data_IF_454189250523
#
_entry.id   IF_454189250523
#
_cell.length_a   1.000
_cell.length_b   1.000
_cell.length_c   1.000
_cell.angle_alpha   90.00
_cell.angle_beta   90.00
_cell.angle_gamma   90.00
#
_symmetry.space_group_name_H-M   'P 1'
#
loop_
_entity.id
_entity.type
_entity.pdbx_description
1 polymer ?
#
# COMPACT_ATOMS: atom_id res chain seq x y z
N UNK A 1 3.98 12.79 -3.03
CA UNK A 1 4.48 13.14 -3.97
C UNK A 1 5.57 11.88 -4.33
N UNK A 2 5.55 11.23 -5.67
CA UNK A 2 6.82 9.87 -5.94
C UNK A 2 8.13 11.46 -6.60
N UNK A 3 9.09 11.13 -5.97
CA UNK A 3 10.25 11.80 -6.08
C UNK A 3 10.90 11.13 -7.55
N UNK A 4 11.62 11.78 -8.65
CA UNK A 4 12.41 10.97 -9.36
C UNK A 4 12.76 11.99 -10.22
N UNK A 5 13.95 11.48 -10.67
CA UNK A 5 14.56 12.48 -11.89
C UNK A 5 14.59 12.34 -13.13
N UNK A 6 13.97 10.72 -13.30
CA UNK A 6 14.59 10.19 -15.08
C UNK A 6 13.17 9.50 -15.23
N UNK A 7 12.19 10.10 -14.80
CA UNK A 7 10.70 9.15 -15.04
C UNK A 7 10.32 9.57 -16.56
N UNK A 8 10.52 10.87 -16.99
CA UNK A 8 10.04 11.63 -18.00
C UNK A 8 11.01 11.35 -19.31
N UNK A 9 12.10 11.21 -18.86
CA UNK A 9 12.88 11.18 -20.08
C UNK A 9 13.17 9.92 -20.13
N UNK A 10 12.78 8.81 -19.54
CA UNK A 10 12.92 7.15 -19.76
C UNK A 10 12.02 6.94 -20.61
N UNK A 11 10.58 7.30 -20.71
CA UNK A 11 9.39 6.99 -22.00
C UNK A 11 9.84 7.54 -22.73
N UNK A 12 10.39 8.40 -23.25
CA UNK A 12 11.12 8.39 -24.59
C UNK A 12 12.09 7.87 -24.97
N UNK A 13 12.74 6.93 -24.68
CA UNK A 13 14.07 6.50 -25.42
C UNK A 13 13.29 5.70 -26.10
N UNK A 14 14.07 5.66 -27.15
CA UNK A 14 13.54 4.87 -28.46
C UNK A 14 13.32 2.81 -27.79
N UNK A 15 13.80 2.64 -27.36
CA UNK A 15 13.85 1.64 -26.84
C UNK A 15 12.66 1.44 -25.47
N UNK A 16 12.20 2.30 -24.92
CA UNK A 16 10.71 2.22 -24.12
C UNK A 16 9.50 2.56 -24.52
N UNK A 17 8.40 1.30 -24.48
CA UNK A 17 7.51 1.52 -24.53
C UNK A 17 5.97 1.41 -23.59
N UNK A 18 5.86 2.91 -23.48
CA UNK A 18 4.62 3.24 -22.23
C UNK A 18 3.23 2.62 -22.96
N UNK A 19 2.66 1.56 -22.16
CA UNK A 19 1.35 0.62 -22.77
C UNK A 19 0.51 1.03 -21.61
N UNK A 20 -0.41 1.63 -21.94
CA UNK A 20 -1.52 2.46 -20.87
C UNK A 20 -2.91 1.61 -21.28
N UNK A 21 -3.21 0.48 -21.95
CA UNK A 21 -3.78 -0.54 -22.02
C UNK A 21 -3.65 -1.53 -20.64
N UNK A 22 -5.39 -2.07 -20.30
CA UNK A 22 -5.30 -2.91 -19.70
C UNK A 22 -4.96 -4.55 -19.87
N UNK A 23 -4.11 -4.66 -18.90
CA UNK A 23 -3.88 -6.76 -19.05
C UNK A 23 -4.78 -7.25 -18.65
N UNK A 24 -5.06 -8.24 -19.64
CA UNK A 24 -5.85 -9.33 -19.74
C UNK A 24 -5.30 -10.47 -18.97
N UNK A 25 -4.29 -11.15 -19.32
CA UNK A 25 -3.40 -12.51 -19.15
C UNK A 25 -1.59 -11.96 -18.98
N UNK A 26 -1.43 -12.82 -18.56
CA UNK A 26 -0.06 -13.17 -18.31
C UNK A 26 0.43 -14.65 -18.92
N UNK A 27 0.95 -15.18 -19.86
CA UNK A 27 1.14 -15.80 -20.63
C UNK A 27 2.54 -16.83 -20.30
N UNK A 28 3.24 -17.23 -20.71
CA UNK A 28 4.23 -17.84 -20.58
C UNK A 28 5.02 -17.35 -21.21
N UNK A 29 5.67 -16.32 -21.50
CA UNK A 29 6.39 -15.53 -22.35
C UNK A 29 6.12 -14.13 -23.01
N UNK A 30 5.11 -13.59 -22.72
CA UNK A 30 4.10 -12.70 -23.03
C UNK A 30 3.04 -11.78 -22.05
N UNK A 31 2.48 -10.27 -22.24
CA UNK A 31 1.57 -10.43 -21.66
C UNK A 31 0.80 -9.64 -22.67
N UNK A 32 -0.93 -10.11 -22.34
CA UNK A 32 -1.58 -9.77 -23.05
C UNK A 32 -2.76 -8.55 -22.83
N UNK A 33 -2.67 -7.39 -23.63
CA UNK A 33 -3.63 -6.77 -22.94
C UNK A 33 -5.22 -7.06 -23.49
N UNK A 34 -6.58 -6.30 -23.31
CA UNK A 34 -7.51 -6.74 -23.37
C UNK A 34 -8.18 -6.05 -24.99
N UNK A 35 -7.16 -5.23 -26.12
CA UNK A 35 -7.46 -5.27 -26.90
C UNK A 35 -6.69 -6.09 -27.97
N UNK A 36 -6.47 -6.94 -27.34
CA UNK A 36 -5.46 -8.39 -28.24
C UNK A 36 -4.28 -8.04 -28.19
N UNK A 37 -3.52 -7.30 -28.15
CA UNK A 37 -2.12 -6.80 -28.34
C UNK A 37 -0.92 -7.79 -27.46
N UNK A 38 -0.05 -8.41 -28.05
CA UNK A 38 0.37 -9.54 -27.15
C UNK A 38 2.11 -9.19 -27.33
N UNK A 39 2.72 -8.66 -26.32
CA UNK A 39 3.51 -8.44 -25.78
C UNK A 39 4.81 -9.06 -25.41
N UNK A 40 5.55 -10.12 -25.93
CA UNK A 40 6.65 -10.62 -25.52
C UNK A 40 7.33 -9.97 -24.50
N UNK A 41 7.73 -10.93 -23.49
CA UNK A 41 8.66 -10.62 -22.58
C UNK A 41 8.83 -11.63 -21.80
N UNK A 42 10.67 -11.27 -21.44
CA UNK A 42 11.68 -12.41 -20.43
C UNK A 42 11.30 -12.49 -19.39
N UNK A 43 11.17 -11.02 -18.89
CA UNK A 43 11.32 -10.49 -17.43
C UNK A 43 10.40 -9.98 -17.10
N UNK A 44 9.12 -9.89 -15.97
CA UNK A 44 8.28 -9.23 -15.18
C UNK A 44 8.48 -8.66 -13.90
N UNK A 45 8.56 -7.36 -13.86
CA UNK A 45 8.72 -6.46 -12.46
C UNK A 45 7.13 -6.81 -12.00
N UNK A 46 6.97 -6.44 -11.22
CA UNK A 46 5.78 -6.64 -10.00
C UNK A 46 5.56 -5.40 -8.69
N UNK A 47 5.59 -3.91 -9.83
CA UNK A 47 5.29 -2.91 -8.39
C UNK A 47 4.20 -2.61 -8.48
N UNK A 48 3.32 -3.36 -7.98
CA UNK A 48 2.06 -3.26 -7.10
C UNK A 48 1.75 -2.34 -5.96
N UNK A 49 2.65 -2.07 -5.07
CA UNK A 49 2.94 -1.44 -4.06
C UNK A 49 2.67 -2.13 -3.11
N UNK A 50 1.96 -1.14 -1.99
CA UNK A 50 1.98 -2.41 -0.59
C UNK A 50 0.29 -1.89 0.00
N UNK A 51 0.10 -3.23 0.70
CA UNK A 51 -1.22 -3.07 1.77
C UNK A 51 -1.09 -2.52 2.80
N UNK A 52 -1.30 -1.37 2.99
CA UNK A 52 -1.50 -0.55 3.98
C UNK A 52 -2.41 -0.83 5.08
N UNK A 53 -3.51 -1.66 5.07
CA UNK A 53 -4.41 -1.77 6.26
C UNK A 53 -4.09 -3.26 6.99
N UNK A 54 -3.40 -3.76 8.00
CA UNK A 54 -4.05 -4.77 8.83
C UNK A 54 -3.70 -4.66 10.10
N UNK A 55 -4.17 -4.80 10.93
CA UNK A 55 -3.70 -5.33 12.27
C UNK A 55 -3.72 -6.51 12.14
N UNK A 56 -2.32 -7.36 11.60
CA UNK A 56 -2.14 -8.32 11.66
C UNK A 56 -2.47 -9.52 13.34
N UNK A 57 -1.52 -8.98 14.36
CA UNK A 57 -1.94 -9.23 15.39
C UNK A 57 -2.86 -9.80 16.01
N UNK A 58 -3.19 -10.94 16.80
CA UNK A 58 -4.58 -11.05 17.77
C UNK A 58 -3.99 -10.17 18.85
N UNK A 59 -4.54 -9.46 18.71
CA UNK A 59 -4.83 -8.36 20.17
C UNK A 59 -6.27 -8.37 20.58
N UNK A 60 -6.53 -8.49 21.54
CA UNK A 60 -7.64 -8.72 22.46
C UNK A 60 -7.77 -7.62 23.83
N UNK A 61 -8.56 -6.49 23.55
CA UNK A 61 -9.06 -5.65 25.01
C UNK A 61 -9.71 -6.41 25.63
N UNK A 62 -10.45 -5.60 26.77
CA UNK A 62 -11.32 -5.86 27.70
C UNK A 62 -12.37 -6.70 27.49
N UNK A 63 -13.09 -7.71 28.00
CA UNK A 63 -14.46 -8.69 27.31
C UNK A 63 -13.64 -9.56 26.13
N UNK A 64 -12.29 -9.43 25.60
CA UNK A 64 -11.58 -10.56 24.66
C UNK A 64 -12.08 -9.91 23.47
N UNK A 65 -12.61 -8.61 23.26
CA UNK A 65 -13.07 -7.81 21.83
C UNK A 65 -11.50 -7.65 21.18
N UNK A 66 -11.72 -7.77 20.08
CA UNK A 66 -10.33 -8.28 19.16
C UNK A 66 -10.43 -6.32 18.34
N UNK A 67 -9.14 -6.00 18.64
CA UNK A 67 -8.44 -4.85 17.89
C UNK A 67 -8.75 -5.17 16.40
N UNK A 68 -8.69 -5.93 15.23
CA UNK A 68 -9.01 -5.71 14.13
C UNK A 68 -10.32 -6.00 13.89
N UNK A 69 -11.19 -6.34 14.54
CA UNK A 69 -13.06 -6.21 14.78
C UNK A 69 -12.91 -4.65 15.06
N UNK A 70 -12.81 -4.29 15.86
CA UNK A 70 -12.78 -2.69 16.31
C UNK A 70 -12.14 -1.23 15.32
N UNK A 71 -11.51 -1.74 14.72
CA UNK A 71 -10.67 -0.88 13.56
C UNK A 71 -11.58 -1.19 12.19
N UNK A 72 -12.06 -2.16 11.93
CA UNK A 72 -12.77 -2.69 10.65
C UNK A 72 -14.13 -2.03 10.79
N UNK A 73 -14.49 -1.86 11.98
CA UNK A 73 -15.48 -0.92 12.04
C UNK A 73 -15.79 0.42 12.29
N UNK A 74 -14.41 1.43 12.68
CA UNK A 74 -14.07 2.42 13.13
C UNK A 74 -12.99 2.37 13.21
N UNK A 75 -11.94 3.13 12.42
CA UNK A 75 -10.28 3.49 12.09
C UNK A 75 -10.38 4.48 13.09
N UNK A 76 -10.47 4.85 14.04
CA UNK A 76 -10.05 6.09 15.20
C UNK A 76 -9.34 5.44 15.88
N UNK A 77 -8.54 6.60 16.63
CA UNK A 77 -7.98 6.37 18.15
C UNK A 77 -7.86 7.89 19.07
N UNK A 78 -7.55 7.64 20.29
CA UNK A 78 -7.78 9.51 20.40
C UNK A 78 -5.85 9.79 20.66
N UNK A 79 -5.93 10.62 20.10
CA UNK A 79 -4.51 11.47 19.69
C UNK A 79 -3.70 10.52 18.71
N UNK A 80 -4.60 9.28 17.83
CA UNK A 80 -4.01 8.63 17.18
C UNK A 80 -3.01 7.27 17.55
N UNK A 81 -3.14 7.25 19.07
CA UNK A 81 -1.97 6.33 20.00
C UNK A 81 -3.26 5.40 20.45
N UNK A 82 -4.10 5.89 20.83
CA UNK A 82 -4.94 4.84 22.11
C UNK A 82 -6.24 4.59 21.77
N UNK A 83 -6.40 3.28 22.04
CA UNK A 83 -8.11 2.75 21.44
C UNK A 83 -8.75 2.57 22.75
N UNK A 84 -10.63 2.71 22.89
CA UNK A 84 -11.18 2.27 24.24
C UNK A 84 -10.91 0.94 24.14
N UNK A 85 -11.09 0.68 25.54
CA UNK A 85 -10.72 -0.82 25.96
C UNK A 85 -9.60 -1.55 25.83
N UNK A 86 -8.67 -0.95 24.95
CA UNK A 86 -7.15 -1.93 25.24
C UNK A 86 -6.31 -1.03 25.97
N UNK A 87 -6.17 -1.05 27.19
CA UNK A 87 -5.63 -0.83 28.45
C UNK A 87 -3.81 -1.19 28.24
N UNK A 88 -3.26 0.01 28.50
CA UNK A 88 -2.11 -0.21 28.33
C UNK A 88 -1.11 -0.63 27.01
N UNK A 89 -2.41 -0.19 26.20
CA UNK A 89 -2.05 -0.48 24.49
C UNK A 89 -1.41 0.95 24.11
N UNK A 90 -0.55 0.85 23.20
CA UNK A 90 0.04 2.49 22.61
C UNK A 90 -0.26 1.90 20.79
N UNK A 91 -0.58 2.73 20.26
CA UNK A 91 -0.60 2.33 18.40
C UNK A 91 0.77 3.59 18.23
N UNK A 92 1.92 2.67 17.64
CA UNK A 92 2.59 4.29 16.92
C UNK A 92 2.11 3.36 15.51
N UNK A 93 2.32 5.26 15.16
CA UNK A 93 1.61 5.38 13.84
C UNK A 93 -0.05 4.90 13.26
N UNK A 94 -0.94 5.37 14.32
CA UNK A 94 -1.94 4.72 14.82
C UNK A 94 -3.24 5.91 13.59
N UNK A 95 -4.23 5.20 13.72
CA UNK A 95 -4.91 6.02 13.02
C UNK A 95 -4.85 7.93 12.59
N UNK A 96 -4.84 8.47 11.42
CA UNK A 96 -4.56 9.83 11.66
C UNK A 96 -3.05 10.36 11.50
N UNK A 97 -2.71 9.23 11.83
CA UNK A 97 -1.08 10.14 12.52
C UNK A 97 0.56 9.39 10.70
N UNK A 98 -0.04 8.85 10.34
CA UNK A 98 0.80 8.79 9.18
C UNK A 98 -0.05 9.66 7.61
N UNK A 99 0.63 10.84 8.37
CA UNK A 99 -0.19 11.51 7.08
C UNK A 99 0.85 11.92 5.77
N UNK A 100 1.74 11.53 5.13
CA UNK A 100 2.22 11.40 4.18
C UNK A 100 2.72 12.70 3.62
N UNK A 101 2.42 13.44 4.39
CA UNK A 101 3.40 15.00 4.22
C UNK A 101 4.37 15.43 5.45
N UNK A 102 4.02 14.87 6.00
CA UNK A 102 5.44 15.11 7.04
C UNK A 102 6.41 13.80 7.23
N UNK A 103 7.54 13.92 7.66
CA UNK A 103 8.81 12.96 7.88
C UNK A 103 7.91 12.11 9.17
N UNK A 104 7.94 10.47 8.33
CA UNK A 104 7.69 9.67 9.71
C UNK A 104 8.24 9.09 11.11
N UNK A 105 9.89 9.95 10.29
CA UNK A 105 10.55 9.71 11.88
C UNK A 105 10.50 11.07 12.99
N UNK A 106 10.03 12.12 12.14
CA UNK A 106 9.28 13.01 13.38
C UNK A 106 8.08 12.53 14.11
N UNK A 107 7.48 11.65 13.26
CA UNK A 107 6.36 11.26 13.70
C UNK A 107 6.27 10.51 14.96
N UNK A 108 7.56 9.55 14.74
CA UNK A 108 7.56 8.58 15.84
C UNK A 108 8.12 9.04 17.17
N UNK A 109 9.48 9.91 16.62
CA UNK A 109 10.28 10.53 17.91
C UNK A 109 9.12 11.32 18.58
#
# INVERSE_FOLDING_TARGET
>A
MLLTNNWYSTIQKSNVKLITNRIQEIKERSIVTHDGDEYPVDIIIWSTGYQVQTFSLPVYGINGRSLAELLSETIQAYRGVTVPNFPNLFILLGPNTALGHNSVVIMIE
#
